data_IF_099531397508
#
_entry.id   IF_099531397508
#
_cell.length_a   1.000
_cell.length_b   1.000
_cell.length_c   1.000
_cell.angle_alpha   90.00
_cell.angle_beta   90.00
_cell.angle_gamma   90.00
#
_symmetry.space_group_name_H-M   'P 1'
#
loop_
_entity.id
_entity.type
_entity.pdbx_description
1 polymer ?
#
# COMPACT_ATOMS: atom_id res chain seq x y z
N UNK A 1 8.79 10.88 40.50
CA UNK A 1 7.76 10.89 39.52
C UNK A 1 8.81 11.50 38.00
N UNK A 2 9.97 10.19 38.30
CA UNK A 2 11.06 10.79 36.46
C UNK A 2 11.25 9.60 35.64
N UNK A 3 11.19 8.56 36.38
CA UNK A 3 11.64 7.40 36.11
C UNK A 3 10.17 6.96 34.83
N UNK A 4 8.88 7.29 35.43
CA UNK A 4 7.73 6.48 35.09
C UNK A 4 7.94 7.39 33.30
N UNK A 5 7.68 8.61 33.57
CA UNK A 5 7.87 9.61 32.07
C UNK A 5 9.11 9.35 31.13
N UNK A 6 9.81 8.73 31.53
CA UNK A 6 11.41 8.43 30.80
C UNK A 6 11.20 7.00 29.81
N UNK A 7 10.64 6.22 30.95
CA UNK A 7 10.25 5.07 30.31
C UNK A 7 9.45 4.79 29.39
N UNK A 8 8.17 5.35 29.67
CA UNK A 8 7.03 5.53 28.68
C UNK A 8 7.70 6.03 27.23
N UNK A 9 8.57 7.53 27.17
CA UNK A 9 9.28 7.87 26.23
C UNK A 9 10.46 6.97 25.61
N UNK A 10 10.91 6.14 26.43
CA UNK A 10 12.19 5.09 25.52
C UNK A 10 10.85 3.94 24.79
N UNK A 11 9.55 3.56 25.31
CA UNK A 11 8.96 2.42 24.67
C UNK A 11 8.24 3.13 23.56
N UNK A 12 7.68 4.52 23.94
CA UNK A 12 7.24 4.97 22.46
C UNK A 12 8.21 5.13 21.26
N UNK A 13 9.68 6.10 21.46
CA UNK A 13 10.78 6.05 20.53
C UNK A 13 10.51 4.25 20.08
N UNK A 14 10.66 3.13 20.43
CA UNK A 14 11.18 1.86 20.17
C UNK A 14 9.83 1.20 19.14
N UNK A 15 8.34 1.86 19.69
CA UNK A 15 7.29 1.03 18.80
C UNK A 15 6.97 2.52 17.66
N UNK A 16 7.83 3.56 17.49
CA UNK A 16 8.37 4.27 16.81
C UNK A 16 9.55 4.05 15.41
N UNK A 17 10.24 3.46 16.27
CA UNK A 17 11.22 3.00 15.21
C UNK A 17 10.80 1.39 14.39
N UNK A 18 10.05 0.66 15.46
CA UNK A 18 9.30 -0.44 14.93
C UNK A 18 8.64 -0.54 13.93
N UNK A 19 7.87 0.78 13.81
CA UNK A 19 6.94 1.08 12.96
C UNK A 19 7.34 1.80 11.43
N UNK A 20 8.66 2.40 11.81
CA UNK A 20 9.51 2.87 10.37
C UNK A 20 9.95 1.60 9.87
N UNK A 21 10.69 0.73 10.21
CA UNK A 21 11.25 -0.23 10.04
C UNK A 21 10.07 -1.37 9.38
N UNK A 22 8.52 -1.25 9.39
CA UNK A 22 7.60 -1.63 9.22
C UNK A 22 7.36 -1.75 7.74
N UNK A 23 7.32 0.29 7.52
CA UNK A 23 6.94 0.59 6.00
C UNK A 23 7.92 0.20 5.43
N UNK A 24 9.56 0.35 5.73
CA UNK A 24 10.89 0.26 5.19
C UNK A 24 10.39 -1.30 4.66
N UNK A 25 10.24 -2.20 5.31
CA UNK A 25 9.94 -3.55 4.87
C UNK A 25 9.10 -3.74 3.92
N UNK A 26 7.67 -3.19 3.95
CA UNK A 26 6.85 -2.97 2.77
C UNK A 26 7.32 -2.57 2.03
N UNK A 27 7.63 -1.04 1.86
CA UNK A 27 7.85 -0.88 0.73
C UNK A 27 9.17 -1.41 -0.06
N UNK A 28 10.08 -2.32 0.63
CA UNK A 28 10.77 -2.69 -0.56
C UNK A 28 10.13 -4.27 -0.76
N UNK A 29 9.03 -5.02 0.15
CA UNK A 29 8.22 -6.30 -0.75
C UNK A 29 7.76 -5.41 -2.05
N UNK A 30 6.73 -4.32 -1.65
CA UNK A 30 6.08 -3.69 -3.24
C UNK A 30 7.50 -3.53 -4.18
N UNK A 31 8.31 -3.18 -4.19
CA UNK A 31 9.09 -2.90 -5.10
C UNK A 31 9.26 -4.40 -5.96
N UNK A 32 10.18 -5.33 -4.75
CA UNK A 32 10.64 -6.23 -5.55
C UNK A 32 9.46 -6.97 -6.15
N UNK A 33 8.00 -6.86 -5.79
CA UNK A 33 7.16 -7.66 -6.29
C UNK A 33 6.63 -7.15 -8.04
N UNK A 34 6.94 -5.76 -8.13
CA UNK A 34 6.68 -4.83 -8.97
C UNK A 34 7.88 -5.28 -10.07
N UNK A 35 9.16 -5.16 -9.57
CA UNK A 35 10.12 -5.38 -10.42
C UNK A 35 10.53 -6.68 -11.03
N UNK A 36 9.62 -8.03 -10.43
CA UNK A 36 9.69 -9.15 -11.37
C UNK A 36 8.95 -9.18 -12.18
N UNK A 37 8.06 -8.22 -12.77
CA UNK A 37 7.07 -8.13 -13.71
C UNK A 37 7.85 -7.48 -14.68
N UNK A 38 7.67 -7.92 -16.11
CA UNK A 38 7.93 -6.71 -17.20
C UNK A 38 7.35 -5.40 -17.17
N UNK A 39 8.47 -4.39 -17.68
CA UNK A 39 8.12 -2.89 -17.23
C UNK A 39 6.99 -2.68 -18.44
N UNK A 40 6.27 -3.18 -19.33
CA UNK A 40 5.61 -2.90 -20.45
C UNK A 40 4.20 -3.82 -19.99
N UNK A 41 4.03 -4.60 -18.86
CA UNK A 41 2.95 -4.89 -18.49
C UNK A 41 2.02 -4.39 -17.26
N UNK A 42 1.92 -3.11 -17.64
CA UNK A 42 1.32 -2.81 -15.98
C UNK A 42 0.51 -3.39 -15.26
N UNK A 43 -0.79 -4.26 -16.14
CA UNK A 43 -1.95 -4.95 -15.59
C UNK A 43 -1.21 -6.11 -14.21
N UNK A 44 -0.45 -6.80 -15.20
CA UNK A 44 0.21 -7.21 -14.18
C UNK A 44 1.23 -7.24 -13.10
N UNK A 45 1.78 -5.61 -13.39
CA UNK A 45 2.58 -5.10 -12.24
C UNK A 45 1.58 -4.27 -10.89
N UNK A 46 0.28 -3.84 -11.42
CA UNK A 46 -0.65 -3.45 -10.31
C UNK A 46 -1.03 -4.57 -9.40
N UNK A 47 -0.64 -5.57 -9.81
CA UNK A 47 -1.54 -7.03 -9.61
C UNK A 47 -0.64 -7.53 -8.59
N UNK A 48 0.70 -7.50 -8.66
CA UNK A 48 1.54 -7.86 -8.08
C UNK A 48 1.85 -6.83 -6.73
N UNK A 49 2.05 -5.58 -7.02
CA UNK A 49 1.52 -4.80 -6.26
C UNK A 49 0.45 -4.63 -4.98
N UNK A 50 -0.71 -4.98 -5.38
CA UNK A 50 -1.51 -4.89 -4.65
C UNK A 50 -1.60 -6.28 -3.98
N UNK A 51 -1.46 -7.27 -4.17
CA UNK A 51 -1.84 -8.83 -4.01
C UNK A 51 -0.10 -8.89 -2.88
N UNK A 52 1.16 -8.02 -3.20
CA UNK A 52 2.31 -8.10 -2.50
C UNK A 52 1.76 -7.02 -0.66
N UNK A 53 0.99 -5.71 -1.16
CA UNK A 53 0.73 -5.39 -0.02
C UNK A 53 -0.49 -5.86 0.85
N UNK A 54 -1.65 -6.51 0.50
CA UNK A 54 -2.63 -7.70 0.96
C UNK A 54 -1.71 -8.68 1.66
N UNK A 55 -1.19 -9.76 0.91
CA UNK A 55 -0.42 -10.18 1.69
C UNK A 55 0.83 -9.94 3.38
N UNK A 56 1.50 -8.81 2.92
CA UNK A 56 2.09 -8.22 3.82
C UNK A 56 1.13 -8.00 5.44
N UNK A 57 0.58 -7.34 4.83
CA UNK A 57 -0.36 -6.63 5.81
C UNK A 57 -1.28 -7.83 6.57
N UNK A 58 -1.82 -8.83 5.86
CA UNK A 58 -2.53 -10.04 6.23
C UNK A 58 -1.55 -10.61 7.67
N UNK A 59 -0.45 -11.04 6.94
CA UNK A 59 0.80 -12.05 7.69
C UNK A 59 1.23 -11.06 8.82
N UNK A 60 1.07 -9.84 8.91
CA UNK A 60 2.16 -9.18 9.58
C UNK A 60 0.84 -7.94 9.99
N UNK A 61 -0.22 -8.50 10.66
CA UNK A 61 -1.80 -7.61 11.03
C UNK A 61 -1.35 -6.93 12.44
N UNK A 62 -0.90 -7.13 13.26
CA UNK A 62 -0.08 -6.23 14.57
C UNK A 62 0.31 -5.70 14.49
N UNK A 63 1.59 -5.87 13.44
CA UNK A 63 2.60 -4.95 12.55
C UNK A 63 1.66 -3.72 11.89
N UNK A 64 1.37 -3.70 11.29
CA UNK A 64 0.08 -2.92 10.25
C UNK A 64 -0.61 -1.73 11.08
N UNK A 65 -1.30 -2.85 11.84
CA UNK A 65 -2.13 -2.11 12.75
C UNK A 65 -1.01 -0.75 13.61
N UNK A 66 -0.12 -1.41 14.33
CA UNK A 66 1.08 -0.50 15.03
C UNK A 66 1.78 1.05 13.62
N UNK A 67 1.55 0.27 12.74
CA UNK A 67 2.34 1.66 11.21
C UNK A 67 1.15 2.62 11.41
N UNK A 68 -0.27 1.67 10.75
CA UNK A 68 -1.52 3.02 10.44
C UNK A 68 -0.96 3.99 12.08
N UNK A 69 -1.12 3.39 13.78
CA UNK A 69 -1.45 4.25 14.38
C UNK A 69 -0.29 5.09 14.73
N UNK A 70 0.85 4.93 14.30
CA UNK A 70 2.06 5.54 14.32
C UNK A 70 2.15 7.03 13.31
N UNK A 71 1.84 6.35 12.35
CA UNK A 71 1.99 7.64 10.99
C UNK A 71 1.14 8.91 11.13
N UNK A 72 -0.03 8.99 11.45
CA UNK A 72 -0.55 10.26 11.44
C UNK A 72 0.07 10.68 13.27
N UNK A 73 0.64 10.11 14.06
CA UNK A 73 1.24 10.80 15.11
C UNK A 73 1.80 11.92 15.25
N UNK A 74 1.87 12.95 15.75
CA UNK A 74 2.28 13.94 15.92
C UNK A 74 4.10 13.70 16.42
N UNK A 75 5.01 14.48 15.69
CA UNK A 75 6.25 13.67 15.96
C UNK A 75 6.51 12.62 15.54
N UNK A 76 6.07 11.80 14.83
CA UNK A 76 6.39 10.65 13.81
C UNK A 76 6.68 10.50 13.12
N UNK A 77 7.34 12.22 12.34
CA UNK A 77 8.36 12.26 10.73
C UNK A 77 8.89 11.15 10.28
N UNK A 78 10.01 10.16 10.81
CA UNK A 78 10.55 9.32 9.94
C UNK A 78 9.58 7.91 9.74
N UNK A 79 8.46 8.04 10.38
CA UNK A 79 7.26 6.76 10.37
C UNK A 79 6.78 7.68 9.22
N UNK A 80 6.19 8.40 8.96
CA UNK A 80 4.99 9.29 7.57
C UNK A 80 6.00 9.49 6.75
N UNK A 81 7.32 9.47 6.59
CA UNK A 81 8.03 9.42 5.50
C UNK A 81 8.34 8.19 5.12
N UNK A 82 8.91 7.05 5.52
CA UNK A 82 8.80 5.74 5.65
C UNK A 82 7.39 5.51 5.08
N UNK A 83 6.37 5.60 5.27
CA UNK A 83 4.85 5.41 5.16
C UNK A 83 4.76 6.54 3.48
N UNK A 84 5.13 7.48 3.27
CA UNK A 84 4.80 8.25 1.82
C UNK A 84 5.77 7.07 1.32
N UNK A 85 6.85 6.46 1.01
CA UNK A 85 7.89 6.33 0.60
C UNK A 85 7.21 5.16 0.11
N UNK A 86 6.62 3.94 1.02
CA UNK A 86 6.33 2.64 0.48
C UNK A 86 4.96 3.01 -0.31
N UNK A 87 4.08 3.88 0.12
CA UNK A 87 3.12 3.81 -0.83
C UNK A 87 2.79 4.98 -2.21
N UNK A 88 4.17 6.26 -1.87
CA UNK A 88 4.56 6.24 -3.62
C UNK A 88 4.50 5.82 -4.79
N UNK A 89 4.97 4.49 -4.38
CA UNK A 89 5.25 3.36 -5.75
C UNK A 89 3.89 3.17 -6.18
N UNK A 90 2.65 3.36 -5.71
CA UNK A 90 1.77 3.36 -6.38
C UNK A 90 1.10 4.30 -7.19
N UNK A 91 1.69 5.89 -6.90
CA UNK A 91 1.64 7.44 -7.97
C UNK A 91 2.63 6.99 -9.01
N UNK A 92 3.90 6.04 -8.57
CA UNK A 92 4.34 6.06 -9.70
C UNK A 92 4.38 5.21 -10.82
N UNK A 93 3.59 3.99 -10.65
CA UNK A 93 2.52 2.94 -11.47
C UNK A 93 1.81 3.72 -11.92
N UNK A 94 1.15 4.71 -11.59
CA UNK A 94 0.00 5.25 -12.38
C UNK A 94 0.74 6.03 -13.36
N UNK A 95 1.32 7.37 -13.12
CA UNK A 95 2.33 7.71 -13.81
C UNK A 95 2.94 7.40 -15.11
N UNK A 96 3.30 6.59 -14.84
CA UNK A 96 4.14 5.28 -15.85
C UNK A 96 3.05 5.18 -17.15
N UNK A 97 1.62 4.55 -16.22
CA UNK A 97 1.05 3.98 -17.25
C UNK A 97 -0.52 5.18 -18.00
N UNK A 98 0.12 6.51 -17.53
CA UNK A 98 -0.24 7.72 -18.13
C UNK A 98 0.55 8.22 -19.17
N UNK A 99 2.01 8.08 -19.06
CA UNK A 99 3.21 8.89 -20.15
C UNK A 99 3.00 7.93 -21.06
N UNK A 100 2.45 6.14 -21.12
CA UNK A 100 2.32 5.55 -21.91
C UNK A 100 1.14 5.23 -22.81
N UNK A 101 0.07 6.02 -22.16
CA UNK A 101 -1.26 6.03 -22.67
C UNK A 101 -2.07 4.61 -22.25
N UNK A 102 -1.50 4.10 -21.53
CA UNK A 102 -2.36 2.93 -20.70
C UNK A 102 -3.63 3.12 -20.34
N UNK A 103 -3.15 4.31 -19.23
CA UNK A 103 -4.75 5.11 -18.40
C UNK A 103 -4.74 6.52 -19.06
N UNK A 104 -5.83 6.92 -18.26
CA UNK A 104 -6.69 7.93 -18.67
C UNK A 104 -5.88 9.32 -17.69
N UNK A 105 -5.27 10.43 -18.30
CA UNK A 105 -4.99 11.45 -18.04
C UNK A 105 -5.57 11.88 -16.59
N UNK A 106 -5.20 12.07 -15.33
CA UNK A 106 -6.10 12.55 -14.04
C UNK A 106 -4.63 12.47 -12.73
N UNK A 107 -5.41 13.52 -11.67
CA UNK A 107 -4.26 13.41 -10.81
C UNK A 107 -3.91 12.00 -10.30
N UNK A 108 -2.59 11.76 -10.33
CA UNK A 108 -1.90 10.11 -9.87
C UNK A 108 -2.38 9.64 -9.07
N UNK A 109 -2.20 10.88 -7.58
CA UNK A 109 -2.77 11.28 -6.76
C UNK A 109 -3.55 10.53 -5.93
N UNK A 110 -5.24 11.14 -6.54
CA UNK A 110 -5.88 10.41 -6.42
C UNK A 110 -6.52 9.19 -6.89
N UNK A 111 -5.90 8.77 -7.97
CA UNK A 111 -5.85 7.73 -8.76
C UNK A 111 -5.68 7.06 -8.08
N UNK A 112 -4.26 7.00 -7.38
CA UNK A 112 -3.44 6.21 -6.44
C UNK A 112 -3.99 5.43 -5.16
N UNK A 113 -4.94 6.89 -4.91
CA UNK A 113 -5.98 6.70 -3.78
C UNK A 113 -7.09 6.03 -3.78
N UNK A 114 -7.47 5.75 -4.62
CA UNK A 114 -8.54 4.89 -4.86
C UNK A 114 -8.03 3.26 -5.16
N UNK A 115 -6.65 2.97 -5.89
CA UNK A 115 -6.49 1.64 -5.77
C UNK A 115 -6.07 1.13 -4.39
N UNK A 116 -5.67 2.13 -3.17
CA UNK A 116 -4.78 1.78 -2.33
C UNK A 116 -6.48 1.55 -1.53
N UNK A 117 -7.67 2.41 -1.60
CA UNK A 117 -8.87 2.27 -0.44
C UNK A 117 -8.85 1.02 -0.93
N UNK A 118 -9.30 0.59 -2.17
CA UNK A 118 -10.04 -0.81 -2.62
C UNK A 118 -8.90 -2.38 -2.00
N UNK A 119 -7.55 -1.94 -2.09
CA UNK A 119 -6.96 -3.05 -1.68
C UNK A 119 -6.89 -2.93 0.19
N UNK A 120 -7.31 -1.79 0.92
CA UNK A 120 -7.25 -1.93 2.45
C UNK A 120 -8.74 -2.03 2.53
N UNK A 121 -9.44 -2.05 1.94
CA UNK A 121 -11.02 -2.79 2.04
C UNK A 121 -10.57 -3.89 2.11
N UNK A 122 -9.37 -4.86 0.79
CA UNK A 122 -9.50 -6.48 0.45
C UNK A 122 -8.97 -6.76 2.29
N UNK A 123 -7.72 -6.25 2.27
CA UNK A 123 -7.15 -6.23 3.56
C UNK A 123 -8.13 -6.16 5.19
N UNK A 124 -9.05 -5.78 5.07
CA UNK A 124 -9.99 -5.07 6.16
C UNK A 124 -11.15 -6.30 6.51
N UNK A 125 -11.57 -6.34 5.27
CA UNK A 125 -12.67 -8.03 4.83
C UNK A 125 -11.85 -9.25 5.25
N UNK A 126 -10.78 -9.58 5.32
CA UNK A 126 -9.93 -10.86 5.18
C UNK A 126 -9.52 -10.95 6.87
N UNK A 127 -9.05 -9.71 7.91
CA UNK A 127 -8.65 -9.42 8.90
C UNK A 127 -9.64 -9.69 10.03
N UNK A 128 -11.17 -9.38 8.94
CA UNK A 128 -12.31 -9.29 9.87
C UNK A 128 -12.80 -10.98 9.82
N UNK A 129 -12.53 -11.62 8.77
CA UNK A 129 -13.18 -12.64 8.41
C UNK A 129 -14.19 -13.08 7.53
N UNK A 130 -14.61 -12.02 7.20
CA UNK A 130 -15.35 -11.67 6.22
C UNK A 130 -15.51 -12.45 5.11
N UNK A 131 -13.94 -12.40 4.64
CA UNK A 131 -13.83 -13.34 3.07
C UNK A 131 -13.15 -14.23 3.58
N UNK A 132 -12.94 -15.35 3.44
CA UNK A 132 -11.74 -16.22 3.70
C UNK A 132 -10.30 -15.83 2.77
N UNK A 133 -9.08 -16.63 3.32
CA UNK A 133 -7.84 -16.55 2.59
C UNK A 133 -7.69 -17.15 0.93
N UNK A 134 -8.39 -18.19 0.58
CA UNK A 134 -8.36 -18.72 -0.52
C UNK A 134 -9.16 -18.18 -1.60
N UNK A 135 -10.18 -17.07 -1.11
CA UNK A 135 -10.41 -15.83 -2.01
C UNK A 135 -9.54 -14.58 -2.61
N UNK A 136 -8.30 -14.39 -1.74
CA UNK A 136 -7.73 -13.34 -1.48
C UNK A 136 -7.45 -13.24 -3.13
N UNK A 137 -6.61 -13.81 -3.94
CA UNK A 137 -6.29 -13.56 -5.30
C UNK A 137 -6.85 -13.44 -5.91
N UNK A 138 -7.91 -14.30 -6.20
CA UNK A 138 -9.17 -13.74 -7.64
C UNK A 138 -9.97 -12.02 -7.06
N UNK A 139 -10.32 -12.00 -5.60
CA UNK A 139 -10.57 -10.66 -5.38
C UNK A 139 -9.45 -9.90 -5.94
N UNK A 140 -8.70 -9.35 -5.80
CA UNK A 140 -7.43 -8.75 -6.15
C UNK A 140 -7.20 -8.67 -7.55
N UNK A 141 -7.32 -9.62 -8.16
CA UNK A 141 -7.10 -9.69 -10.04
C UNK A 141 -8.61 -9.18 -10.28
N UNK A 142 -9.80 -9.70 -9.21
CA UNK A 142 -10.74 -8.96 -10.00
C UNK A 142 -10.89 -7.25 -9.95
N UNK A 143 -10.28 -7.27 -8.54
CA UNK A 143 -10.21 -5.24 -8.35
C UNK A 143 -9.22 -4.67 -9.42
N UNK A 144 -7.94 -5.14 -9.55
CA UNK A 144 -7.28 -4.32 -10.47
C UNK A 144 -7.95 -4.66 -12.19
N UNK A 145 -8.30 -5.78 -12.27
CA UNK A 145 -8.94 -5.86 -13.79
C UNK A 145 -10.34 -4.73 -13.78
N UNK A 146 -10.90 -4.19 -12.63
CA UNK A 146 -11.61 -3.39 -12.74
C UNK A 146 -11.75 -1.81 -12.57
N UNK A 147 -10.46 -1.95 -11.57
CA UNK A 147 -9.81 -0.51 -11.85
C UNK A 147 -9.05 0.15 -13.02
N UNK A 148 -8.55 -1.08 -13.87
CA UNK A 148 -7.96 -0.89 -15.02
C UNK A 148 -8.89 -0.55 -15.82
N UNK A 149 -10.32 -1.41 -16.02
CA UNK A 149 -11.47 -1.01 -17.13
C UNK A 149 -12.01 0.34 -16.76
N UNK A 150 -11.84 1.12 -15.64
CA UNK A 150 -12.61 1.88 -15.18
C UNK A 150 -11.26 3.15 -15.80
N UNK A 151 -10.15 2.93 -15.40
CA UNK A 151 -9.29 3.75 -15.70
C UNK A 151 -8.79 3.80 -17.31
N UNK A 152 -8.93 3.01 -18.44
CA UNK A 152 -8.89 3.37 -19.40
C UNK A 152 -8.66 4.44 -20.37
N UNK A 153 -8.49 4.96 -21.32
CA UNK A 153 -8.17 6.43 -22.38
C UNK A 153 -9.89 6.05 -22.92
N UNK A 154 -10.81 7.38 -22.68
CA UNK A 154 -11.76 7.52 -23.78
C UNK A 154 -11.28 7.66 -24.78
N UNK A 155 -12.02 6.77 -25.37
CA UNK A 155 -11.87 6.94 -27.20
C UNK A 155 -12.27 7.59 -28.02
N UNK A 156 -11.29 8.32 -28.71
CA UNK A 156 -11.17 9.73 -29.58
C UNK A 156 -12.32 9.16 -30.62
N UNK A 157 -13.34 10.73 -29.90
CA UNK A 157 -14.54 10.45 -31.20
C UNK A 157 -14.89 10.84 -32.36
#
# INVERSE_FOLDING_TARGET
>A
MEAVGRHFADRRALLDALAESGFVRLGARLRAAVDEIDDDDLAARLHAFASAYVRFATENAALTGLMNAAKHRPGATAVAEAAAAAFGQIGDLIEEGQSRGELEEGDPEEIGLVIYATVLGITSMLNSGMIGPGRLEGLVDTAVTQFLRGARPSEPH
#
